data_IF_283993599736
#
_entry.id   IF_283993599736
#
_cell.length_a   1.000
_cell.length_b   1.000
_cell.length_c   1.000
_cell.angle_alpha   90.00
_cell.angle_beta   90.00
_cell.angle_gamma   90.00
#
_symmetry.space_group_name_H-M   'P 1'
#
loop_
_entity.id
_entity.type
_entity.pdbx_description
1 polymer ?
#
# COMPACT_ATOMS: atom_id res chain seq x y z
N UNK A 1 -18.64 -5.68 4.09
CA UNK A 1 -18.75 -4.88 4.40
C UNK A 1 -17.80 -4.02 4.72
N UNK A 2 -17.92 -2.58 4.52
CA UNK A 2 -16.51 -1.55 4.67
C UNK A 2 -16.08 -1.54 5.79
N UNK A 3 -14.72 -1.25 6.48
CA UNK A 3 -14.21 -0.85 7.68
C UNK A 3 -14.03 0.48 7.63
N UNK A 4 -14.90 1.48 6.85
CA UNK A 4 -15.09 2.43 6.86
C UNK A 4 -16.48 3.08 7.19
N UNK A 5 -17.24 4.00 7.69
CA UNK A 5 -18.21 4.57 7.83
C UNK A 5 -19.05 5.04 6.34
N UNK A 6 -20.58 4.36 5.80
CA UNK A 6 -20.73 4.77 4.49
C UNK A 6 -20.73 5.97 3.99
N UNK A 7 -20.61 7.16 4.88
CA UNK A 7 -21.01 8.75 4.17
C UNK A 7 -19.54 8.89 4.24
N UNK A 8 -18.34 8.34 4.04
CA UNK A 8 -17.11 8.57 3.82
C UNK A 8 -16.95 8.71 2.43
N UNK A 9 -16.54 9.34 1.79
CA UNK A 9 -16.05 8.90 0.26
C UNK A 9 -14.86 8.89 0.38
N UNK A 10 -14.19 7.77 -0.01
CA UNK A 10 -12.89 7.73 -0.29
C UNK A 10 -12.11 8.41 -1.17
N UNK A 11 -10.80 8.95 -1.24
CA UNK A 11 -10.42 9.61 -2.27
C UNK A 11 -9.35 8.72 -3.21
N UNK A 12 -10.14 8.96 -4.49
CA UNK A 12 -9.96 8.34 -5.35
C UNK A 12 -7.88 8.61 -5.55
N UNK A 13 -7.37 9.66 -5.30
CA UNK A 13 -6.17 10.68 -5.40
C UNK A 13 -5.54 11.32 -4.20
N UNK A 14 -4.08 11.74 -4.53
CA UNK A 14 -3.81 12.55 -3.45
C UNK A 14 -2.39 12.57 -4.29
N UNK A 15 -2.62 14.58 -4.49
CA UNK A 15 -1.38 14.93 -4.55
C UNK A 15 -0.43 15.80 -3.31
N UNK A 16 0.76 15.39 -4.10
CA UNK A 16 2.36 15.85 -3.31
C UNK A 16 3.11 16.32 -4.28
N UNK A 17 3.66 17.20 -3.54
CA UNK A 17 4.85 18.15 -4.79
C UNK A 17 6.02 16.78 -4.90
N UNK A 18 6.36 16.17 -4.37
CA UNK A 18 7.64 14.97 -4.52
C UNK A 18 6.67 13.69 -5.26
N UNK A 19 5.53 13.40 -4.69
CA UNK A 19 4.71 12.32 -5.34
C UNK A 19 3.29 12.04 -5.81
N UNK A 20 2.59 11.38 -6.35
CA UNK A 20 0.88 11.29 -6.34
C UNK A 20 0.65 9.75 -6.00
N UNK A 21 -0.76 10.30 -5.26
CA UNK A 21 -1.07 8.67 -5.13
C UNK A 21 -2.21 8.68 -5.47
N UNK A 22 -2.60 7.13 -7.08
CA UNK A 22 -3.87 6.83 -7.07
C UNK A 22 -3.97 5.52 -7.07
N UNK A 23 -5.17 5.37 -7.46
CA UNK A 23 -5.75 3.72 -6.85
C UNK A 23 -5.07 3.00 -7.90
N UNK A 24 -4.62 1.74 -7.17
CA UNK A 24 -4.21 1.37 -7.79
C UNK A 24 -4.50 -0.35 -8.79
N UNK A 25 -4.96 -0.16 -9.96
CA UNK A 25 -5.14 -0.70 -11.02
C UNK A 25 -4.63 -1.37 -12.50
N UNK A 26 -5.42 -1.72 -13.16
CA UNK A 26 -4.52 -2.56 -14.39
C UNK A 26 -3.81 -1.54 -15.33
N UNK A 27 -4.34 0.02 -15.26
CA UNK A 27 -3.52 0.74 -16.37
C UNK A 27 -2.02 0.75 -16.15
N UNK A 28 -1.66 0.96 -14.68
CA UNK A 28 -0.50 1.10 -14.14
C UNK A 28 0.52 0.23 -13.94
N UNK A 29 -0.48 -1.28 -14.58
CA UNK A 29 0.53 -2.53 -14.24
C UNK A 29 2.03 -2.55 -14.79
N UNK A 30 1.84 -1.76 -15.96
CA UNK A 30 3.18 -1.85 -16.79
C UNK A 30 4.26 -1.07 -15.53
N UNK A 31 4.65 -0.12 -15.09
CA UNK A 31 5.23 1.01 -14.43
C UNK A 31 5.08 0.12 -12.87
N UNK A 32 4.33 -0.31 -12.22
CA UNK A 32 3.88 -1.01 -10.96
C UNK A 32 5.04 -2.18 -10.96
N UNK A 33 5.15 -2.61 -12.21
CA UNK A 33 5.61 -4.64 -12.43
C UNK A 33 6.77 -3.94 -12.53
N UNK A 34 7.11 -2.61 -12.72
CA UNK A 34 8.83 -2.85 -13.32
C UNK A 34 9.34 -2.30 -12.24
N UNK A 35 8.72 -1.30 -10.97
CA UNK A 35 9.27 -1.12 -9.48
C UNK A 35 9.43 -2.18 -9.24
N UNK A 36 8.21 -3.09 -8.46
CA UNK A 36 8.29 -4.05 -7.91
C UNK A 36 9.60 -5.51 -8.17
N UNK A 37 9.70 -5.36 -9.13
CA UNK A 37 10.81 -6.39 -10.09
C UNK A 37 11.85 -6.03 -9.87
N UNK A 38 12.70 -5.09 -9.23
CA UNK A 38 13.77 -4.86 -8.81
C UNK A 38 13.86 -4.99 -7.22
N UNK A 39 12.64 -4.90 -6.80
CA UNK A 39 12.71 -4.95 -5.24
C UNK A 39 11.87 -6.28 -4.25
N UNK A 40 11.91 -7.54 -5.34
CA UNK A 40 11.61 -8.40 -4.79
C UNK A 40 12.11 -9.38 -3.42
N UNK A 41 12.94 -9.74 -3.20
CA UNK A 41 13.16 -10.23 -2.12
C UNK A 41 12.98 -9.72 -0.79
N UNK A 42 13.20 -8.09 -0.87
CA UNK A 42 12.93 -7.01 0.14
C UNK A 42 11.50 -7.08 0.50
N UNK A 43 10.51 -7.61 -0.31
CA UNK A 43 9.03 -7.19 -0.71
C UNK A 43 8.40 -8.67 0.01
N UNK A 44 9.12 -9.47 -0.25
CA UNK A 44 8.61 -10.83 0.15
C UNK A 44 8.45 -10.78 1.99
N UNK A 45 9.51 -9.88 2.37
CA UNK A 45 9.35 -9.77 3.67
C UNK A 45 8.32 -8.68 4.86
N UNK A 46 7.82 -8.06 3.70
CA UNK A 46 6.98 -7.01 3.99
C UNK A 46 5.51 -7.53 4.30
N UNK A 47 4.88 -8.27 4.02
CA UNK A 47 3.44 -8.77 4.81
C UNK A 47 3.86 -10.11 5.20
N UNK A 48 5.20 -10.34 5.92
CA UNK A 48 4.67 -11.32 6.80
C UNK A 48 5.58 -12.74 6.55
N UNK A 49 6.39 -13.40 7.23
CA UNK A 49 6.89 -14.24 7.15
C UNK A 49 6.36 -15.77 6.27
N UNK A 50 5.21 -15.73 5.87
CA UNK A 50 4.64 -16.72 5.06
C UNK A 50 4.12 -16.14 3.89
N UNK A 51 4.51 -14.72 3.74
CA UNK A 51 4.09 -14.27 2.34
C UNK A 51 5.05 -14.48 1.15
N UNK A 52 4.67 -14.99 -0.01
CA UNK A 52 5.65 -15.20 -1.04
C UNK A 52 5.41 -14.35 -2.09
N UNK A 53 4.54 -13.29 -2.34
CA UNK A 53 4.27 -12.04 -2.92
C UNK A 53 5.26 -11.16 -3.06
N UNK A 54 6.20 -10.64 -3.80
CA UNK A 54 6.57 -11.29 -5.58
C UNK A 54 7.44 -12.22 -5.59
N UNK A 55 6.51 -13.26 -6.33
CA UNK A 55 7.04 -14.16 -6.84
C UNK A 55 8.23 -14.34 -7.85
N UNK A 56 9.45 -14.50 -7.83
CA UNK A 56 10.35 -14.77 -8.97
C UNK A 56 9.89 -15.23 -10.37
N UNK A 57 8.84 -15.57 -10.50
CA UNK A 57 8.12 -16.08 -11.59
C UNK A 57 6.68 -15.68 -12.27
N UNK A 58 6.52 -14.37 -11.32
CA UNK A 58 5.33 -13.61 -11.62
C UNK A 58 5.37 -12.45 -13.02
N UNK A 59 4.59 -13.02 -13.56
CA UNK A 59 4.50 -12.44 -15.21
C UNK A 59 3.57 -11.13 -14.74
N UNK A 60 3.67 -9.87 -16.09
CA UNK A 60 3.25 -8.80 -16.33
C UNK A 60 1.25 -9.40 -16.04
N UNK A 61 1.15 -10.17 -17.06
CA UNK A 61 0.20 -10.62 -16.97
C UNK A 61 -0.40 -10.37 -16.01
N UNK A 62 0.04 -11.45 -14.56
CA UNK A 62 -0.22 -12.08 -13.58
C UNK A 62 -0.66 -11.00 -12.77
N UNK A 63 0.39 -9.94 -12.30
CA UNK A 63 0.43 -8.74 -12.04
C UNK A 63 -1.08 -7.65 -12.49
N UNK A 64 -1.43 -7.72 -13.88
CA UNK A 64 -2.24 -7.27 -14.36
C UNK A 64 -3.63 -7.51 -13.35
N UNK A 65 -3.73 -8.63 -13.39
CA UNK A 65 -5.27 -9.69 -13.07
C UNK A 65 -4.98 -9.26 -11.62
N UNK A 66 -3.67 -9.53 -10.76
CA UNK A 66 -3.61 -9.11 -9.44
C UNK A 66 -4.05 -7.51 -8.82
N UNK A 67 -3.99 -6.35 -9.99
CA UNK A 67 -4.29 -5.24 -9.98
C UNK A 67 -5.77 -4.91 -10.02
N UNK A 68 -6.28 -5.33 -11.08
CA UNK A 68 -7.97 -5.59 -11.28
C UNK A 68 -8.57 -6.14 -10.02
N UNK A 69 -7.54 -6.89 -9.07
CA UNK A 69 -8.56 -7.60 -7.93
C UNK A 69 -8.79 -6.60 -6.51
N UNK A 70 -6.91 -5.33 -6.80
CA UNK A 70 -7.22 -4.95 -6.02
C UNK A 70 -8.10 -3.22 -6.43
N UNK A 71 -8.35 -3.19 -7.34
CA UNK A 71 -9.14 -2.23 -7.79
C UNK A 71 -10.87 -2.48 -7.58
N UNK A 72 -10.93 -3.53 -7.60
CA UNK A 72 -12.74 -4.24 -7.42
C UNK A 72 -12.49 -4.18 -5.85
N UNK A 73 -11.92 -4.12 -5.04
CA UNK A 73 -11.26 -4.37 -3.68
C UNK A 73 -11.73 -2.89 -2.68
N UNK A 74 -10.86 -2.23 -3.91
CA UNK A 74 -11.34 -0.24 -3.53
C UNK A 74 -12.55 -0.31 -4.01
N UNK A 75 -13.31 -0.73 -5.00
CA UNK A 75 -14.76 -0.30 -5.56
C UNK A 75 -16.03 -0.69 -4.27
N UNK A 76 -15.35 -1.66 -3.80
CA UNK A 76 -16.58 -2.39 -2.71
C UNK A 76 -15.97 -1.92 -1.56
N UNK A 77 -14.97 -1.47 -1.01
CA UNK A 77 -14.73 -0.72 0.29
C UNK A 77 -14.03 -2.13 0.98
N UNK A 78 -13.41 -2.70 0.77
CA UNK A 78 -12.83 -4.15 1.68
C UNK A 78 -11.33 -3.37 2.03
N UNK A 79 -9.82 -3.33 0.58
CA UNK A 79 -8.66 -2.65 1.12
C UNK A 79 -8.70 -1.78 0.03
N UNK A 80 -8.07 -0.73 0.42
CA UNK A 80 -7.80 0.54 -0.22
C UNK A 80 -5.81 0.35 -0.77
N UNK A 81 -5.65 0.06 -1.72
CA UNK A 81 -4.74 0.16 -2.38
C UNK A 81 -4.15 1.16 -3.56
N UNK A 82 -3.15 1.97 -3.10
CA UNK A 82 -2.33 2.93 -3.87
C UNK A 82 -1.14 2.93 -4.36
N UNK A 83 -1.27 3.02 -5.80
CA UNK A 83 0.29 3.36 -6.27
C UNK A 83 0.77 4.75 -5.69
N UNK A 84 1.75 4.77 -5.55
CA UNK A 84 2.93 6.61 -5.55
C UNK A 84 3.81 6.24 -6.82
N UNK A 85 2.66 7.56 -7.55
CA UNK A 85 3.51 7.86 -8.98
C UNK A 85 4.26 8.62 -8.69
N UNK A 86 5.67 9.20 -9.71
CA UNK A 86 6.55 10.26 -9.78
C UNK A 86 5.11 11.75 -9.85
N UNK A 87 5.65 13.08 -9.91
CA UNK A 87 5.06 14.06 -10.43
C UNK A 87 4.08 13.87 -11.40
N UNK A 88 4.89 13.39 -12.49
CA UNK A 88 4.54 13.51 -14.25
C UNK A 88 3.69 11.94 -14.21
N UNK A 89 3.81 10.93 -13.14
CA UNK A 89 3.13 9.88 -13.52
C UNK A 89 3.56 8.79 -14.49
N UNK A 90 4.76 9.30 -14.98
CA UNK A 90 5.55 8.37 -15.57
C UNK A 90 6.28 6.73 -15.08
N UNK A 91 6.55 7.21 -13.62
CA UNK A 91 7.13 5.85 -12.98
C UNK A 91 6.82 5.81 -11.83
N UNK A 92 6.50 4.76 -11.64
CA UNK A 92 5.85 4.04 -10.42
C UNK A 92 7.11 4.24 -9.49
N UNK A 93 6.72 4.59 -7.84
CA UNK A 93 8.09 4.65 -6.50
C UNK A 93 7.57 3.92 -5.94
N UNK A 94 6.64 3.55 -5.63
CA UNK A 94 5.96 2.33 -4.50
C UNK A 94 4.51 2.48 -4.36
N UNK A 95 4.18 1.74 -3.52
CA UNK A 95 2.60 1.59 -3.03
C UNK A 95 2.08 1.66 -1.35
N UNK A 96 1.32 1.81 -1.45
CA UNK A 96 0.57 2.25 -0.15
C UNK A 96 -0.55 1.35 -0.01
N UNK A 97 -0.57 0.50 0.79
CA UNK A 97 -1.91 -0.55 1.51
C UNK A 97 -2.72 -0.14 2.73
N UNK A 98 -3.63 0.15 2.36
CA UNK A 98 -4.66 0.76 3.69
C UNK A 98 -5.62 -0.55 4.28
N UNK A 99 -5.25 -1.21 4.73
CA UNK A 99 -6.29 -2.57 4.92
C UNK A 99 -7.09 -2.48 6.62
N UNK A 100 -8.24 -3.34 7.02
CA UNK A 100 -8.79 -3.12 7.71
C UNK A 100 -7.50 -3.67 9.16
N UNK A 101 -7.52 -3.68 10.17
CA UNK A 101 -6.46 -3.98 11.22
C UNK A 101 -7.16 -5.32 11.47
N UNK A 102 -6.32 -6.32 11.81
CA UNK A 102 -6.89 -7.77 12.62
C UNK A 102 -6.92 -7.71 13.97
N UNK A 103 -5.63 -6.64 14.30
CA UNK A 103 -5.79 -6.34 15.84
C UNK A 103 -6.98 -5.64 16.12
N UNK A 104 -7.83 -5.78 17.04
CA UNK A 104 -9.05 -5.34 17.24
C UNK A 104 -8.63 -3.33 17.81
N UNK A 105 -7.71 -3.14 18.46
CA UNK A 105 -6.93 -2.15 19.10
C UNK A 105 -6.52 -0.79 17.93
N UNK A 106 -6.57 -1.06 16.83
CA UNK A 106 -6.25 -0.61 15.79
C UNK A 106 -7.10 -0.55 14.54
N UNK A 107 -7.69 1.05 14.29
CA UNK A 107 -8.53 1.04 13.13
C UNK A 107 -8.29 0.14 11.98
N UNK A 108 -6.80 0.65 11.53
CA UNK A 108 -6.62 0.18 10.12
C UNK A 108 -4.69 -0.35 10.43
N UNK A 109 -4.68 -1.30 9.33
CA UNK A 109 -3.01 -1.33 9.05
C UNK A 109 -2.64 -0.88 7.79
N UNK A 110 -1.14 -0.27 7.79
CA UNK A 110 -0.78 0.77 6.62
C UNK A 110 0.44 -0.30 6.47
N UNK A 111 0.88 -0.59 5.14
CA UNK A 111 1.81 -1.28 4.46
C UNK A 111 2.27 0.15 3.35
N UNK A 112 3.32 0.42 3.48
CA UNK A 112 4.14 1.43 2.39
C UNK A 112 5.32 0.59 1.90
N UNK A 113 5.99 0.14 0.61
CA UNK A 113 6.86 0.08 0.26
C UNK A 113 7.30 0.82 -0.83
N UNK A 114 8.75 1.36 -0.91
CA UNK A 114 9.43 2.34 -2.23
C UNK A 114 10.47 1.97 -2.96
N UNK A 115 10.04 1.21 -4.04
CA UNK A 115 11.47 1.03 -4.96
C UNK A 115 12.68 1.42 -4.51
N UNK A 116 13.71 0.52 -4.60
CA UNK A 116 15.22 0.87 -4.20
C UNK A 116 15.60 1.90 -4.81
N UNK A 117 15.75 2.02 -6.11
CA UNK A 117 16.07 3.37 -6.55
C UNK A 117 15.44 4.12 -6.50
N UNK A 118 14.77 4.78 -5.33
CA UNK A 118 14.03 5.94 -4.61
C UNK A 118 14.15 5.94 -3.29
N UNK A 119 14.64 5.13 -2.85
CA UNK A 119 14.41 4.76 -1.12
C UNK A 119 14.87 6.14 -0.37
N UNK A 120 15.50 7.00 -0.68
CA UNK A 120 15.27 8.72 -0.27
C UNK A 120 14.37 9.02 0.02
N UNK A 121 12.67 8.36 -0.97
CA UNK A 121 11.81 9.11 -0.62
C UNK A 121 10.35 8.35 0.26
N UNK A 122 11.27 7.21 0.93
CA UNK A 122 10.62 5.96 1.67
C UNK A 122 9.95 6.92 2.93
N UNK A 123 10.56 7.72 3.63
CA UNK A 123 10.53 8.40 4.68
C UNK A 123 9.40 9.39 4.69
N UNK A 124 9.85 10.21 3.59
CA UNK A 124 8.86 11.04 3.07
C UNK A 124 7.13 10.77 2.85
N UNK A 125 7.02 9.21 1.93
CA UNK A 125 5.63 8.73 1.98
C UNK A 125 5.08 8.30 2.97
N UNK A 126 5.63 8.11 4.04
CA UNK A 126 5.37 7.42 4.69
C UNK A 126 4.85 8.35 5.89
N UNK A 127 5.52 9.57 6.33
CA UNK A 127 4.93 10.96 7.15
C UNK A 127 4.08 11.22 5.88
N UNK A 128 3.99 11.68 5.18
CA UNK A 128 2.68 12.44 4.30
C UNK A 128 1.96 11.23 4.46
N UNK A 129 1.36 9.76 4.40
CA UNK A 129 0.44 9.32 4.24
C UNK A 129 0.02 8.76 5.60
N UNK A 130 1.04 9.18 6.35
CA UNK A 130 0.17 8.88 7.98
C UNK A 130 -0.66 10.58 8.55
N UNK A 131 0.25 11.66 8.11
CA UNK A 131 -0.77 13.10 8.04
C UNK A 131 -1.78 12.90 7.31
N UNK A 132 -2.21 12.26 6.10
CA UNK A 132 -3.54 12.40 5.00
C UNK A 132 -4.07 10.81 5.44
N UNK A 133 -3.89 10.36 6.20
CA UNK A 133 -5.18 9.18 7.05
C UNK A 133 -5.72 10.26 8.58
N UNK A 134 -4.50 10.55 9.33
CA UNK A 134 -5.01 10.67 10.02
C UNK A 134 -5.52 12.20 10.26
N UNK A 135 -5.48 12.88 9.21
CA UNK A 135 -6.16 14.32 9.11
C UNK A 135 -7.87 13.90 8.19
N UNK A 136 -7.72 13.51 7.11
CA UNK A 136 -8.46 12.89 6.38
C UNK A 136 -9.20 12.19 6.28
N UNK A 137 -8.71 10.81 6.82
CA UNK A 137 -9.57 9.74 6.77
C UNK A 137 -10.50 9.73 8.59
N UNK A 138 -11.53 8.54 8.47
CA UNK A 138 -11.96 8.35 10.10
C UNK A 138 -11.66 7.23 10.76
N UNK A 139 -10.29 7.65 10.77
CA UNK A 139 -9.27 6.27 11.39
C UNK A 139 -8.15 6.89 12.30
N UNK A 140 -8.31 6.55 13.36
CA UNK A 140 -7.70 7.44 14.60
C UNK A 140 -6.49 6.23 15.10
N UNK A 141 -6.88 5.17 15.17
CA UNK A 141 -5.44 4.30 15.45
C UNK A 141 -4.68 3.20 14.31
N UNK A 142 -3.92 3.87 14.00
CA UNK A 142 -3.31 3.39 12.33
C UNK A 142 -2.31 2.29 12.94
N UNK A 143 -1.97 1.35 12.52
CA UNK A 143 -0.57 0.41 12.54
C UNK A 143 0.04 0.08 11.06
N UNK A 144 1.13 0.12 11.66
CA UNK A 144 2.57 0.67 10.83
C UNK A 144 3.81 -0.88 11.16
N UNK A 145 2.75 -2.02 11.13
CA UNK A 145 3.78 -3.23 11.11
C UNK A 145 5.11 -3.03 9.76
N UNK A 146 5.83 -3.05 11.13
CA UNK A 146 7.64 -3.41 10.09
C UNK A 146 8.22 -1.78 10.17
N UNK A 147 7.36 -0.58 10.61
CA UNK A 147 7.72 0.70 11.07
C UNK A 147 7.40 0.89 12.19
N UNK A 148 6.68 1.39 12.77
CA UNK A 148 5.96 2.15 14.29
C UNK A 148 5.98 0.98 15.08
N UNK A 149 5.93 -0.40 14.45
CA UNK A 149 5.74 -1.83 15.55
C UNK A 149 6.64 -2.35 14.98
N UNK A 150 7.37 -3.25 15.62
CA UNK A 150 8.40 -4.13 15.34
C UNK A 150 7.98 -5.50 14.30
N UNK A 151 8.42 -5.92 13.48
CA UNK A 151 7.47 -6.89 12.58
C UNK A 151 6.89 -8.65 13.66
N UNK A 152 8.22 -8.75 14.72
CA UNK A 152 8.12 -10.14 15.07
C UNK A 152 6.84 -9.80 16.30
N UNK A 153 6.93 -8.43 17.09
CA UNK A 153 6.09 -7.95 18.15
C UNK A 153 4.41 -7.73 17.37
N UNK A 154 4.30 -7.88 15.99
CA UNK A 154 2.86 -7.67 15.25
C UNK A 154 2.84 -9.17 14.91
N UNK A 155 3.88 -10.12 14.03
CA UNK A 155 3.43 -11.38 14.32
C UNK A 155 3.02 -12.19 15.31
N UNK A 156 3.58 -11.68 16.79
CA UNK A 156 3.24 -12.44 17.79
C UNK A 156 1.75 -11.65 18.14
N UNK A 157 1.40 -10.44 18.36
CA UNK A 157 0.19 -10.05 18.49
C UNK A 157 -1.13 -10.93 17.30
N UNK A 158 -0.64 -11.27 16.61
CA UNK A 158 -1.85 -11.89 15.32
C UNK A 158 -1.75 -13.55 15.88
N UNK A 159 -0.71 -14.16 16.46
CA UNK A 159 -1.04 -15.35 17.11
C UNK A 159 -2.14 -15.81 18.13
#
# INVERSE_FOLDING_TARGET
>A
MTFLPAHFTVPRSFTHKDFTLEVLRPAVAEVDYAAFTNCRKRLRKMFGKNNTWPKDTLTLMESRADLALHEQEFDEGIAYVYTVLSPDKSICLGTVYIDPSPIARYDCMVHIWVSDDYLYLDITVYQVVKVWIENDWPLTTLAFPGREIERDRWEAMLA
#
